data_IF_623488657116
#
_entry.id   IF_623488657116
#
_cell.length_a   1.000
_cell.length_b   1.000
_cell.length_c   1.000
_cell.angle_alpha   90.00
_cell.angle_beta   90.00
_cell.angle_gamma   90.00
#
_symmetry.space_group_name_H-M   'P 1'
#
loop_
_entity.id
_entity.type
_entity.pdbx_description
1 polymer ?
#
# COMPACT_ATOMS: atom_id res chain seq x y z
N UNK A 1 26.65 -0.46 14.84
CA UNK A 1 25.20 -0.67 14.78
C UNK A 1 24.96 -0.61 13.20
N UNK A 2 24.91 -1.51 11.75
CA UNK A 2 24.45 -1.61 10.80
C UNK A 2 23.20 -1.00 10.57
N UNK A 3 22.91 0.19 10.09
CA UNK A 3 21.81 0.33 9.41
C UNK A 3 21.34 -0.17 8.53
N UNK A 4 20.60 -1.30 8.76
CA UNK A 4 19.57 -2.19 7.82
C UNK A 4 18.77 -1.52 7.14
N UNK A 5 19.15 -1.31 5.62
CA UNK A 5 18.42 -0.38 4.78
C UNK A 5 17.04 -0.98 4.83
N UNK A 6 16.71 -1.99 5.73
CA UNK A 6 15.19 -2.37 5.59
C UNK A 6 14.00 -1.64 6.34
N UNK A 7 12.69 -1.48 5.78
CA UNK A 7 11.96 -1.06 6.39
C UNK A 7 10.90 -2.06 6.57
N UNK A 8 10.73 -2.94 5.86
CA UNK A 8 9.53 -4.02 6.04
C UNK A 8 10.31 -5.17 6.02
N UNK A 9 10.06 -6.72 6.76
CA UNK A 9 10.51 -7.91 6.25
C UNK A 9 9.11 -8.71 7.04
N UNK A 10 9.13 -9.61 5.89
CA UNK A 10 8.26 -10.90 5.93
C UNK A 10 8.57 -11.42 6.16
N UNK A 11 8.52 -12.94 6.65
CA UNK A 11 9.26 -14.58 7.07
C UNK A 11 8.25 -15.30 7.31
N UNK A 12 8.22 -16.30 6.51
CA UNK A 12 7.50 -17.99 6.89
C UNK A 12 5.72 -17.36 7.22
N UNK A 13 5.14 -16.16 6.42
CA UNK A 13 3.71 -15.64 7.11
C UNK A 13 2.72 -16.36 6.56
N UNK A 14 1.86 -17.08 7.29
CA UNK A 14 0.81 -17.71 6.93
C UNK A 14 -0.31 -17.07 7.61
N UNK A 15 -1.26 -17.20 6.94
CA UNK A 15 -2.45 -16.61 7.31
C UNK A 15 -3.83 -17.42 7.13
N UNK A 16 -5.02 -18.09 7.57
CA UNK A 16 -5.96 -18.84 7.62
C UNK A 16 -7.37 -17.78 8.07
N UNK A 17 -8.00 -18.28 7.27
CA UNK A 17 -10.06 -18.33 7.43
C UNK A 17 -10.74 -19.51 8.08
N UNK A 18 -10.68 -19.71 8.98
CA UNK A 18 -10.99 -21.10 9.18
C UNK A 18 -10.04 -22.56 8.74
N UNK A 19 -10.78 -23.51 7.98
CA UNK A 19 -10.00 -24.30 7.18
C UNK A 19 -9.34 -23.67 6.32
N UNK A 20 -9.35 -22.56 5.61
CA UNK A 20 -9.15 -21.72 4.57
C UNK A 20 -7.69 -21.50 4.50
N UNK A 21 -6.36 -21.71 3.87
CA UNK A 21 -5.01 -21.16 4.68
C UNK A 21 -5.00 -20.36 2.88
N UNK A 22 -4.74 -18.85 3.39
CA UNK A 22 -4.67 -18.13 2.23
C UNK A 22 -3.33 -17.42 1.46
N UNK A 23 -2.50 -17.36 2.64
CA UNK A 23 -0.91 -17.46 2.89
C UNK A 23 -0.84 -18.29 3.45
N UNK A 24 0.52 -18.76 2.28
CA UNK A 24 1.59 -20.00 2.77
C UNK A 24 2.79 -19.83 2.14
N UNK A 25 3.29 -19.68 3.64
CA UNK A 25 4.93 -19.42 3.80
C UNK A 25 5.74 -18.33 2.62
N UNK A 26 4.66 -16.69 3.14
CA UNK A 26 5.14 -15.96 2.42
C UNK A 26 6.49 -15.21 3.02
N UNK A 27 7.54 -14.79 2.44
CA UNK A 27 8.98 -14.22 2.75
C UNK A 27 9.43 -13.14 1.58
N UNK A 28 9.53 -12.45 2.25
CA UNK A 28 10.16 -10.94 1.30
C UNK A 28 10.48 -9.80 2.18
N UNK A 29 11.38 -8.83 1.69
CA UNK A 29 12.05 -7.49 1.94
C UNK A 29 11.47 -6.52 1.46
N UNK A 30 11.63 -5.12 1.89
CA UNK A 30 11.65 -4.06 1.12
C UNK A 30 12.37 -3.15 1.90
N UNK A 31 13.58 -2.41 1.22
CA UNK A 31 14.47 -1.35 1.48
C UNK A 31 13.41 -0.56 1.31
N UNK A 32 14.52 1.08 2.51
CA UNK A 32 13.86 2.21 2.62
C UNK A 32 14.28 2.81 0.60
N UNK A 33 13.22 3.66 0.85
CA UNK A 33 13.01 4.34 -0.91
C UNK A 33 12.68 3.19 -2.15
N UNK A 34 12.58 1.86 -1.54
CA UNK A 34 11.89 0.96 -3.03
C UNK A 34 10.69 1.09 -2.88
N UNK A 35 10.58 0.44 -4.28
CA UNK A 35 8.82 0.38 -4.85
C UNK A 35 8.27 -0.91 -4.76
N UNK A 36 7.90 -1.84 -3.84
CA UNK A 36 7.36 -3.24 -4.11
C UNK A 36 6.54 -2.95 -4.51
N UNK A 37 6.48 -3.98 -5.93
CA UNK A 37 5.06 -4.39 -6.80
C UNK A 37 4.22 -5.74 -6.69
N UNK A 38 3.33 -5.64 -6.39
CA UNK A 38 2.69 -7.28 -5.97
C UNK A 38 1.29 -7.12 -6.74
N UNK A 39 1.84 -8.39 -7.91
CA UNK A 39 0.88 -9.02 -8.89
C UNK A 39 0.08 -10.14 -8.62
N UNK A 40 -0.82 -10.28 -9.89
CA UNK A 40 -1.03 -11.54 -9.39
C UNK A 40 -3.05 -11.91 -9.61
N UNK A 41 -3.34 -13.29 -10.07
CA UNK A 41 -4.81 -12.83 -10.00
C UNK A 41 -5.76 -12.64 -8.98
N UNK A 42 -6.87 -12.47 -9.18
CA UNK A 42 -8.01 -11.89 -7.88
C UNK A 42 -7.92 -13.29 -7.21
N UNK A 43 -8.05 -12.87 -5.81
CA UNK A 43 -8.06 -14.07 -4.99
C UNK A 43 -6.70 -15.04 -4.61
N UNK A 44 -5.92 -14.49 -5.27
CA UNK A 44 -4.56 -14.98 -4.85
C UNK A 44 -3.65 -14.76 -3.38
N UNK A 45 -4.54 -13.96 -2.96
CA UNK A 45 -3.42 -13.20 -0.88
C UNK A 45 -3.20 -11.97 -1.26
N UNK A 46 -3.34 -11.34 -2.35
CA UNK A 46 -2.55 -9.61 -1.96
C UNK A 46 -2.69 -9.16 -0.88
N UNK A 47 -4.40 -8.55 -1.45
CA UNK A 47 -4.62 -7.70 -0.31
C UNK A 47 -4.67 -8.52 1.24
N UNK A 48 -5.07 -9.42 1.30
CA UNK A 48 -4.98 -10.13 2.79
C UNK A 48 -3.60 -9.96 3.38
N UNK A 49 -2.56 -9.96 2.26
CA UNK A 49 -0.84 -9.81 2.78
C UNK A 49 -1.03 -8.81 3.20
N UNK A 50 -1.52 -7.55 2.54
CA UNK A 50 -1.34 -5.93 2.94
C UNK A 50 -1.95 -5.43 4.01
N UNK A 51 -3.32 -6.27 4.52
CA UNK A 51 -3.81 -6.32 5.76
C UNK A 51 -3.19 -7.28 7.09
N UNK A 52 -2.51 -7.69 6.87
CA UNK A 52 -1.99 -8.35 7.72
C UNK A 52 -0.64 -7.56 8.23
N UNK A 53 0.38 -6.83 7.62
CA UNK A 53 1.39 -6.12 7.60
C UNK A 53 0.22 -4.64 8.28
N UNK A 54 -0.26 -4.23 7.57
CA UNK A 54 -1.57 -2.95 7.98
C UNK A 54 -2.17 -3.29 9.78
N UNK A 55 -1.66 -4.21 9.83
CA UNK A 55 -2.84 -4.91 11.68
C UNK A 55 -4.16 -4.72 10.98
N UNK A 56 -4.64 -5.07 10.11
CA UNK A 56 -6.20 -5.16 10.07
C UNK A 56 -6.95 -6.60 9.92
N UNK A 57 -5.35 -7.51 10.01
CA UNK A 57 -5.86 -9.01 9.71
C UNK A 57 -4.92 -9.53 10.79
N UNK A 58 -5.45 -10.37 11.69
CA UNK A 58 -4.07 -11.02 12.49
C UNK A 58 -3.63 -12.53 11.56
N UNK A 59 -2.49 -12.28 11.48
CA UNK A 59 -1.93 -13.81 10.88
C UNK A 59 -1.89 -15.39 11.91
N UNK A 60 -1.84 -16.35 11.33
CA UNK A 60 -1.32 -17.57 12.09
C UNK A 60 -0.31 -18.44 12.42
N UNK A 61 0.67 -17.38 11.26
CA UNK A 61 2.15 -17.60 12.08
C UNK A 61 3.04 -16.96 10.55
N UNK A 62 4.10 -17.20 11.09
CA UNK A 62 5.39 -16.48 10.34
C UNK A 62 5.48 -14.82 11.40
N UNK A 63 6.46 -13.91 10.83
CA UNK A 63 7.41 -13.17 11.07
C UNK A 63 7.28 -11.53 10.39
N UNK A 64 6.71 -10.83 11.08
CA UNK A 64 7.01 -9.53 10.51
C UNK A 64 7.73 -8.48 11.35
N UNK A 65 8.04 -8.04 10.84
CA UNK A 65 9.08 -6.59 11.38
C UNK A 65 8.88 -5.28 10.38
N UNK A 66 8.77 -4.05 11.02
CA UNK A 66 8.76 -2.89 10.60
C UNK A 66 9.47 -1.92 11.25
N UNK A 67 10.38 -0.90 10.00
CA UNK A 67 11.36 -0.40 10.80
C UNK A 67 12.28 -1.12 11.74
N UNK A 68 12.56 -2.00 11.99
CA UNK A 68 13.20 -3.11 12.98
C UNK A 68 12.68 -3.59 14.28
N UNK A 69 11.41 -3.11 14.61
CA UNK A 69 10.19 -3.37 15.28
C UNK A 69 9.44 -4.23 15.00
N UNK A 70 9.56 -5.60 15.53
CA UNK A 70 8.61 -7.27 15.23
C UNK A 70 7.39 -6.73 15.92
N UNK A 71 6.67 -6.36 14.63
CA UNK A 71 4.93 -6.43 14.80
C UNK A 71 4.32 -7.45 15.44
N UNK A 72 4.91 -8.91 14.37
CA UNK A 72 4.53 -10.24 15.34
C UNK A 72 5.66 -10.97 15.03
N UNK A 73 6.15 -12.32 16.05
CA UNK A 73 7.30 -13.07 16.03
C UNK A 73 6.54 -14.65 16.20
N UNK A 74 7.29 -14.93 15.06
CA UNK A 74 6.21 -16.47 15.15
C UNK A 74 4.73 -16.64 15.69
N UNK A 75 4.20 -15.75 14.86
CA UNK A 75 2.61 -15.76 15.58
C UNK A 75 2.13 -14.82 16.57
N UNK A 76 3.37 -14.56 17.36
CA UNK A 76 2.91 -13.75 18.75
C UNK A 76 3.29 -12.44 18.32
N UNK A 77 2.16 -11.54 18.45
CA UNK A 77 2.00 -10.21 18.32
C UNK A 77 2.74 -9.29 19.64
N UNK A 78 3.69 -8.91 19.31
CA UNK A 78 4.08 -7.31 20.07
C UNK A 78 2.77 -7.02 21.13
N UNK A 79 3.29 -6.03 22.19
CA UNK A 79 2.49 -5.10 23.00
C UNK A 79 1.76 -4.44 22.58
N UNK A 80 0.29 -3.99 22.86
CA UNK A 80 -0.42 -2.64 22.39
C UNK A 80 0.67 -1.96 22.03
N UNK A 81 1.35 -1.28 22.91
CA UNK A 81 2.43 -0.09 22.97
C UNK A 81 3.42 0.20 21.58
N UNK A 82 4.01 -0.72 21.10
CA UNK A 82 4.84 -1.44 20.61
C UNK A 82 4.10 -1.58 18.77
N UNK A 83 3.16 -2.24 18.98
CA UNK A 83 1.95 -2.40 17.96
C UNK A 83 1.55 -1.13 17.46
N UNK A 84 0.85 0.23 18.20
CA UNK A 84 0.62 1.14 18.00
C UNK A 84 1.58 2.06 17.47
N UNK A 85 2.85 2.11 18.05
CA UNK A 85 4.18 2.65 17.76
C UNK A 85 4.28 2.51 15.97
N UNK A 86 4.57 0.83 15.83
CA UNK A 86 4.24 0.30 14.10
C UNK A 86 3.69 1.33 13.41
N UNK A 87 2.36 1.27 13.61
CA UNK A 87 1.20 1.15 13.01
C UNK A 87 1.40 2.88 12.48
N UNK A 88 2.02 3.89 13.26
CA UNK A 88 2.36 5.19 12.70
C UNK A 88 3.17 5.64 11.77
N UNK A 89 3.84 4.52 11.52
CA UNK A 89 4.89 3.82 10.53
C UNK A 89 5.04 3.56 8.96
N UNK A 90 3.06 2.96 9.00
CA UNK A 90 2.70 2.60 7.77
C UNK A 90 1.46 3.59 7.38
N UNK A 91 1.18 3.90 6.37
CA UNK A 91 -0.22 4.28 5.02
C UNK A 91 -0.51 3.30 4.75
N UNK A 92 -1.84 3.23 5.08
CA UNK A 92 -2.60 2.17 3.88
C UNK A 92 -3.88 3.51 2.88
N UNK A 93 -3.50 3.01 1.63
CA UNK A 93 -4.85 3.84 0.47
C UNK A 93 -5.59 2.18 0.19
N UNK A 94 -6.43 2.31 0.55
CA UNK A 94 -7.92 1.35 -0.12
C UNK A 94 -8.33 1.11 -1.45
N UNK A 95 -8.35 0.23 -1.83
CA UNK A 95 -9.20 -0.11 -3.22
C UNK A 95 -10.60 1.25 -3.40
N UNK A 96 -11.72 1.32 -2.13
CA UNK A 96 -12.59 1.83 -1.78
C UNK A 96 -12.73 3.92 -1.25
N UNK A 97 -11.70 4.20 -1.35
CA UNK A 97 -11.16 5.56 -0.84
C UNK A 97 -11.28 5.35 0.59
N UNK A 98 -12.33 5.05 1.39
CA UNK A 98 -12.33 4.51 2.72
C UNK A 98 -12.67 6.14 3.02
N UNK A 99 -12.97 7.14 2.59
CA UNK A 99 -13.31 8.81 3.30
C UNK A 99 -14.62 9.08 4.31
N UNK A 100 -14.16 9.18 5.23
CA UNK A 100 -15.49 9.33 6.10
C UNK A 100 -16.24 10.34 5.17
N UNK A 101 -17.46 10.27 5.24
CA UNK A 101 -18.52 10.78 4.86
C UNK A 101 -19.12 12.15 5.21
N UNK A 102 -19.14 12.14 6.51
CA UNK A 102 -19.28 13.43 7.21
C UNK A 102 -18.35 14.55 7.70
N UNK A 103 -17.59 14.16 7.10
CA UNK A 103 -16.15 14.64 7.13
C UNK A 103 -15.56 15.58 5.61
N UNK A 104 -15.66 16.89 6.09
CA UNK A 104 -15.10 17.43 4.68
C UNK A 104 -13.46 17.00 4.03
N UNK A 105 -13.11 17.15 3.41
CA UNK A 105 -11.80 16.91 2.58
C UNK A 105 -10.69 17.23 3.72
N UNK A 106 -10.55 18.50 4.30
CA UNK A 106 -9.89 19.00 5.07
C UNK A 106 -9.90 18.24 6.28
N UNK A 107 -10.62 18.40 6.93
CA UNK A 107 -11.24 16.84 7.92
C UNK A 107 -10.43 15.64 7.90
N UNK A 108 -11.07 14.81 6.82
CA UNK A 108 -10.24 13.77 6.71
C UNK A 108 -8.83 13.52 6.60
N UNK A 109 -8.01 14.25 6.58
CA UNK A 109 -6.88 14.34 6.67
C UNK A 109 -5.83 14.77 7.92
N UNK A 110 -7.28 16.32 8.52
CA UNK A 110 -6.72 16.55 9.67
C UNK A 110 -6.79 15.80 11.27
N UNK A 111 -7.85 14.84 11.23
CA UNK A 111 -8.36 14.17 12.05
C UNK A 111 -7.62 13.75 12.59
N UNK A 112 -7.17 12.63 11.94
CA UNK A 112 -6.08 11.47 12.47
C UNK A 112 -4.58 12.13 13.08
N UNK A 113 -4.34 13.12 12.41
CA UNK A 113 -3.22 13.95 12.87
C UNK A 113 -3.25 14.79 13.97
N UNK A 114 -4.47 15.46 14.58
CA UNK A 114 -5.01 15.95 15.90
C UNK A 114 -5.31 14.79 17.02
N UNK A 115 -6.00 13.69 16.34
CA UNK A 115 -6.23 12.64 17.63
C UNK A 115 -5.44 12.18 17.78
N UNK A 116 -4.46 11.58 16.91
CA UNK A 116 -3.63 10.31 17.29
C UNK A 116 -1.71 11.36 17.53
N UNK A 117 -1.51 12.45 16.86
CA UNK A 117 -0.18 12.68 16.64
C UNK A 117 -0.53 13.98 18.01
N UNK A 118 -1.81 14.38 18.33
CA UNK A 118 -1.75 15.34 19.12
C UNK A 118 -1.65 16.77 18.61
N UNK A 119 -1.20 16.96 17.26
CA UNK A 119 -1.45 18.89 16.53
C UNK A 119 -2.42 19.67 16.99
N UNK A 120 -1.76 20.88 17.07
CA UNK A 120 -2.37 21.86 17.09
C UNK A 120 -3.47 21.94 15.67
N UNK A 121 -5.02 22.62 15.50
CA UNK A 121 -5.64 22.60 14.55
C UNK A 121 -4.50 23.26 13.65
N UNK A 122 -4.10 24.38 14.03
CA UNK A 122 -3.38 25.46 13.35
C UNK A 122 -2.29 24.26 12.18
N UNK A 123 -1.27 23.75 12.95
CA UNK A 123 -0.44 22.68 12.54
C UNK A 123 -0.99 21.53 11.34
N UNK A 124 -2.18 20.89 11.77
CA UNK A 124 -2.48 20.02 11.02
C UNK A 124 -3.40 20.85 9.74
N UNK A 125 -4.19 21.62 9.75
CA UNK A 125 -4.62 22.48 8.60
C UNK A 125 -3.39 22.80 7.47
N UNK A 126 -2.20 23.21 8.23
CA UNK A 126 -1.11 23.64 7.18
C UNK A 126 -0.66 22.92 6.58
N UNK A 127 -0.09 21.29 7.36
CA UNK A 127 0.16 20.28 6.92
C UNK A 127 -1.11 19.61 5.61
N UNK A 128 -1.84 19.95 6.31
CA UNK A 128 -3.05 19.40 4.93
C UNK A 128 -3.54 20.18 3.80
N UNK A 129 -3.38 21.47 4.35
CA UNK A 129 -3.42 22.06 2.86
C UNK A 129 -2.03 22.19 1.99
N UNK A 130 -1.12 21.69 2.69
CA UNK A 130 0.34 21.63 1.54
C UNK A 130 0.09 20.37 1.11
N UNK A 131 -0.42 18.98 1.15
CA UNK A 131 -0.66 17.99 1.03
C UNK A 131 -2.04 17.97 -0.34
N UNK A 132 -2.73 18.63 -0.15
CA UNK A 132 -4.12 18.98 -1.11
C UNK A 132 -3.65 20.09 -2.34
N UNK A 133 -2.32 20.84 -1.69
CA UNK A 133 -1.81 21.70 -2.83
C UNK A 133 -1.06 20.56 -4.07
N UNK A 134 -0.16 19.54 -3.64
CA UNK A 134 0.27 18.35 -3.97
C UNK A 134 -0.58 17.45 -5.03
N UNK A 135 -1.88 17.62 -4.36
CA UNK A 135 -2.60 16.72 -4.94
C UNK A 135 -3.72 17.74 -6.06
N UNK A 136 -3.83 19.00 -6.53
CA UNK A 136 -4.30 19.68 -6.94
C UNK A 136 -5.93 19.74 -6.51
N UNK A 137 -6.13 19.81 -5.07
CA UNK A 137 -7.45 19.80 -4.51
C UNK A 137 -7.16 20.74 -3.43
N UNK A 138 -6.87 22.18 -3.55
CA UNK A 138 -7.06 23.20 -2.52
C UNK A 138 -8.40 23.97 -2.58
N UNK A 139 -8.48 24.07 -3.63
CA UNK A 139 -10.28 24.71 -3.55
C UNK A 139 -11.09 23.26 -3.13
N UNK A 140 -10.59 22.03 -2.83
CA UNK A 140 -11.67 21.63 -2.70
C UNK A 140 -11.76 21.08 -0.93
N UNK A 141 -11.19 22.09 0.09
CA UNK A 141 -10.75 21.44 1.54
C UNK A 141 -12.06 21.57 2.37
N UNK A 142 -13.07 22.63 1.79
CA UNK A 142 -14.40 22.29 2.46
C UNK A 142 -15.73 21.50 1.66
N UNK A 143 -15.15 20.64 0.37
CA UNK A 143 -15.78 19.91 -0.03
C UNK A 143 -16.09 18.36 0.84
N UNK A 144 -17.26 17.72 0.71
CA UNK A 144 -17.50 16.82 1.28
C UNK A 144 -17.27 15.09 0.45
N UNK A 145 -16.99 14.54 0.88
CA UNK A 145 -16.93 13.33 -0.24
C UNK A 145 -17.60 12.79 -1.56
N UNK A 146 -19.21 12.96 -0.96
CA UNK A 146 -20.20 13.00 -2.04
C UNK A 146 -20.03 14.17 -3.46
N UNK A 147 -19.05 15.14 -3.17
CA UNK A 147 -18.99 15.98 -4.04
C UNK A 147 -17.66 15.85 -5.06
N UNK A 148 -17.06 14.75 -4.32
CA UNK A 148 -16.08 14.88 -5.51
C UNK A 148 -16.05 13.60 -6.38
N UNK A 149 -15.15 13.33 -7.41
CA UNK A 149 -14.67 12.53 -8.47
C UNK A 149 -14.26 11.26 -7.63
N UNK A 150 -14.38 10.00 -8.32
CA UNK A 150 -13.99 8.67 -7.72
C UNK A 150 -12.00 8.84 -7.58
N UNK A 151 -11.37 9.86 -8.80
CA UNK A 151 -10.15 10.48 -8.78
C UNK A 151 -9.64 11.48 -7.37
N UNK A 152 -10.13 12.53 -7.10
CA UNK A 152 -10.35 13.12 -6.14
C UNK A 152 -10.61 12.59 -5.01
N UNK A 153 -11.65 11.80 -4.72
CA UNK A 153 -11.29 10.79 -3.59
C UNK A 153 -10.77 10.30 -3.23
N UNK A 154 -9.71 9.26 -4.13
CA UNK A 154 -8.52 8.88 -3.69
C UNK A 154 -7.40 9.66 -3.91
N UNK A 155 -7.34 10.71 -4.42
CA UNK A 155 -6.38 11.66 -4.60
C UNK A 155 -6.40 12.19 -2.59
N UNK A 156 -7.35 12.44 -2.36
CA UNK A 156 -7.88 12.66 -0.52
C UNK A 156 -7.50 11.58 0.25
N UNK A 157 -7.68 10.76 -0.51
CA UNK A 157 -7.35 9.07 0.69
C UNK A 157 -5.50 9.19 0.88
N UNK A 158 -4.91 9.83 -0.31
CA UNK A 158 -3.70 9.15 -0.30
C UNK A 158 -3.35 10.45 0.16
N UNK A 159 -3.28 11.53 0.13
CA UNK A 159 -3.08 13.10 1.03
C UNK A 159 -3.29 12.09 2.70
N UNK A 160 -4.45 11.94 3.01
CA UNK A 160 -4.32 11.46 4.15
C UNK A 160 -4.03 10.22 4.75
N UNK A 161 -3.14 9.64 4.36
CA UNK A 161 -2.48 8.38 4.38
C UNK A 161 -0.92 9.09 4.46
N UNK A 162 -0.62 10.07 3.75
CA UNK A 162 0.63 10.86 3.86
C UNK A 162 0.45 12.09 5.13
N UNK A 163 -0.64 12.32 5.65
CA UNK A 163 -0.38 13.18 6.54
C UNK A 163 0.17 12.80 8.22
N UNK A 164 0.20 11.45 8.13
CA UNK A 164 1.01 10.96 9.31
C UNK A 164 2.16 10.73 9.32
N UNK A 165 2.96 10.94 7.92
CA UNK A 165 4.03 11.12 7.96
C UNK A 165 4.93 9.54 8.00
N UNK A 166 4.49 8.67 6.90
CA UNK A 166 4.24 7.04 7.36
C UNK A 166 5.95 6.45 6.56
N UNK A 167 6.78 5.64 7.38
CA UNK A 167 7.78 5.46 6.83
C UNK A 167 7.82 4.15 5.53
N UNK A 168 6.34 3.66 5.28
CA UNK A 168 6.06 3.30 4.03
C UNK A 168 4.32 3.08 4.10
N UNK A 169 4.04 3.66 2.92
CA UNK A 169 2.63 3.58 2.41
C UNK A 169 2.69 2.12 1.16
N UNK A 170 1.37 1.63 1.85
CA UNK A 170 0.68 0.57 1.24
C UNK A 170 -0.18 0.99 0.33
N UNK A 171 -0.48 0.53 -0.69
CA UNK A 171 -1.35 0.48 -1.73
C UNK A 171 -2.50 -0.63 -2.32
N UNK A 172 -3.52 -0.58 -2.12
CA UNK A 172 -4.04 -2.13 -2.02
C UNK A 172 -4.98 -1.71 -3.56
N UNK A 173 -4.96 -1.69 -4.25
CA UNK A 173 -5.71 -2.11 -5.83
C UNK A 173 -6.09 -0.40 -5.76
N UNK A 174 -5.47 1.09 -5.99
CA UNK A 174 -5.73 2.09 -5.82
C UNK A 174 -6.35 2.73 -6.77
N UNK A 175 -6.29 1.94 -8.37
CA UNK A 175 -7.08 2.16 -9.63
C UNK A 175 -8.43 1.44 -9.58
N UNK A 176 -8.56 0.51 -9.23
CA UNK A 176 -9.92 -0.74 -9.66
C UNK A 176 -10.97 -0.10 -9.79
N UNK A 177 -11.35 0.77 -8.40
CA UNK A 177 -12.40 1.54 -8.62
C UNK A 177 -12.78 2.83 -9.64
N UNK A 178 -11.94 3.26 -10.13
CA UNK A 178 -11.86 4.05 -11.11
C UNK A 178 -12.36 3.64 -12.36
N UNK A 179 -12.54 4.64 -13.48
CA UNK A 179 -12.40 4.91 -15.19
C UNK A 179 -11.08 4.79 -15.34
N UNK A 180 -10.82 4.38 -16.61
CA UNK A 180 -9.60 4.06 -17.45
C UNK A 180 -8.93 6.05 -17.39
N UNK A 181 -9.70 6.94 -17.60
CA UNK A 181 -9.12 7.99 -17.55
C UNK A 181 -8.57 8.99 -16.08
N UNK A 182 -9.80 8.40 -15.27
CA UNK A 182 -9.32 8.77 -14.06
C UNK A 182 -7.89 7.91 -13.07
N UNK A 183 -7.89 6.34 -13.94
CA UNK A 183 -6.73 5.21 -13.31
C UNK A 183 -5.13 6.04 -13.67
N UNK A 184 -5.16 6.69 -14.98
CA UNK A 184 -3.89 7.74 -14.99
C UNK A 184 -3.54 8.68 -14.42
N UNK A 185 -4.90 9.58 -14.18
CA UNK A 185 -4.10 10.62 -13.05
C UNK A 185 -3.39 9.71 -11.69
N UNK A 186 -4.59 8.88 -10.80
CA UNK A 186 -3.85 8.92 -9.90
C UNK A 186 -2.41 7.87 -9.93
N UNK A 187 -2.05 7.05 -11.18
CA UNK A 187 -1.30 6.33 -11.43
C UNK A 187 0.41 7.31 -11.55
N UNK A 188 -0.16 8.30 -12.22
CA UNK A 188 1.13 9.79 -11.94
C UNK A 188 1.04 10.28 -10.39
N UNK A 189 0.23 10.64 -9.71
CA UNK A 189 0.19 10.62 -8.27
C UNK A 189 1.61 9.91 -7.73
N UNK A 190 1.45 8.76 -7.66
CA UNK A 190 2.14 7.29 -7.03
C UNK A 190 3.34 7.35 -7.64
N UNK A 191 3.86 7.54 -8.94
CA UNK A 191 5.32 7.97 -9.81
C UNK A 191 5.88 9.01 -9.15
N UNK A 192 5.26 10.15 -8.89
CA UNK A 192 5.51 11.08 -8.46
C UNK A 192 5.96 11.14 -6.83
N UNK A 193 5.46 9.79 -5.97
CA UNK A 193 5.73 9.76 -4.93
C UNK A 193 7.10 9.00 -4.74
N UNK A 194 7.14 8.21 -5.71
CA UNK A 194 8.21 7.42 -6.13
C UNK A 194 10.00 7.92 -6.27
N UNK A 195 9.27 8.89 -7.30
CA UNK A 195 10.78 10.05 -7.27
C UNK A 195 11.00 10.46 -6.35
N UNK A 196 10.12 10.91 -5.15
CA UNK A 196 10.79 11.32 -4.35
C UNK A 196 11.09 10.29 -2.68
N UNK A 197 11.64 9.05 -3.50
CA UNK A 197 11.82 8.34 -2.41
C UNK A 197 11.21 7.19 -1.67
N UNK A 198 9.90 7.69 -1.74
CA UNK A 198 8.78 6.93 -0.49
C UNK A 198 9.05 5.42 -0.92
N UNK A 199 9.36 4.92 0.20
CA UNK A 199 9.38 3.69 0.32
C UNK A 199 7.39 3.27 0.19
N UNK A 200 7.36 1.93 -0.75
CA UNK A 200 5.97 1.94 -1.06
C UNK A 200 5.81 0.30 -1.50
N UNK A 201 4.90 -0.50 -0.93
CA UNK A 201 4.23 -1.58 -1.01
C UNK A 201 2.66 -1.38 -2.13
N UNK A 202 3.12 -1.61 -3.59
CA UNK A 202 1.63 -1.61 -4.28
C UNK A 202 0.99 -2.77 -4.88
N UNK A 203 -0.29 -3.44 -4.75
CA UNK A 203 -0.64 -4.47 -5.05
C UNK A 203 -1.53 -3.48 -6.61
N UNK A 204 -1.27 -4.22 -7.37
CA UNK A 204 -2.02 -3.47 -8.72
C UNK A 204 -2.40 -4.64 -10.03
N UNK A 205 -3.12 -4.52 -11.04
CA UNK A 205 -3.67 -5.00 -12.35
C UNK A 205 -2.76 -4.25 -13.11
N UNK A 206 -2.44 -3.07 -13.30
CA UNK A 206 -1.65 -2.16 -13.31
C UNK A 206 -0.34 -2.42 -14.42
N UNK A 207 0.20 -3.50 -15.58
CA UNK A 207 1.23 -3.90 -15.76
C UNK A 207 2.21 -2.87 -15.94
N UNK A 208 2.10 -2.29 -17.15
CA UNK A 208 2.69 -1.09 -17.53
C UNK A 208 3.42 -0.20 -16.46
N UNK A 209 2.25 0.10 -15.27
CA UNK A 209 2.60 0.37 -13.88
C UNK A 209 4.03 0.02 -13.09
N UNK A 210 3.54 -1.28 -12.78
CA UNK A 210 4.24 -2.36 -12.56
C UNK A 210 5.73 -2.49 -12.69
N UNK A 211 5.51 -2.54 -13.94
CA UNK A 211 7.54 -3.01 -14.71
C UNK A 211 8.04 -1.15 -14.81
N UNK A 212 7.40 -0.04 -14.75
CA UNK A 212 7.99 0.97 -14.77
C UNK A 212 8.11 1.85 -13.74
N UNK A 213 7.75 1.29 -12.75
CA UNK A 213 7.64 2.38 -10.96
C UNK A 213 8.82 1.42 -10.80
N UNK A 214 8.06 -0.33 -10.40
CA UNK A 214 8.73 -0.98 -8.99
C UNK A 214 10.35 -1.07 -9.20
N UNK A 215 10.92 -1.41 -8.60
CA UNK A 215 12.65 -1.43 -8.19
C UNK A 215 12.20 -3.05 -8.06
N UNK A 216 11.74 -3.57 -7.43
CA UNK A 216 11.21 -5.24 -7.09
C UNK A 216 9.46 -5.56 -7.39
N UNK A 217 9.31 -7.09 -8.08
CA UNK A 217 8.15 -7.67 -8.21
C UNK A 217 8.22 -8.75 -7.55
N UNK A 218 7.06 -9.12 -6.86
CA UNK A 218 6.23 -10.21 -6.10
C UNK A 218 5.32 -10.94 -7.07
N UNK A 219 5.07 -12.10 -8.11
CA UNK A 219 4.15 -12.55 -8.88
C UNK A 219 3.41 -13.30 -7.39
N UNK A 220 1.87 -13.43 -6.96
CA UNK A 220 1.46 -14.40 -6.28
C UNK A 220 0.05 -15.02 -6.85
N UNK A 221 0.38 -16.35 -6.21
CA UNK A 221 -1.01 -17.48 -6.59
C UNK A 221 -0.84 -18.33 -5.86
N UNK A 222 -2.55 -19.25 -5.87
CA UNK A 222 -2.50 -19.34 -4.70
C UNK A 222 -2.86 -19.47 -3.75
N UNK A 223 -1.91 -17.92 -2.74
CA UNK A 223 -1.30 -17.87 -1.73
C UNK A 223 -0.29 -17.67 -1.52
N UNK A 224 0.82 -18.05 -2.44
CA UNK A 224 2.44 -18.34 -2.65
C UNK A 224 2.61 -17.08 -3.30
N UNK A 225 4.25 -16.90 -3.29
CA UNK A 225 4.94 -16.39 -4.00
C UNK A 225 5.50 -17.35 -4.93
N UNK A 226 5.33 -16.95 -6.35
CA UNK A 226 5.69 -18.32 -7.62
C UNK A 226 6.97 -17.75 -8.16
N UNK A 227 7.18 -16.19 -7.66
CA UNK A 227 7.97 -15.69 -8.79
C UNK A 227 8.57 -14.27 -8.20
N UNK A 228 9.63 -13.58 -7.70
CA UNK A 228 9.81 -12.31 -7.99
C UNK A 228 11.22 -12.15 -8.13
N UNK A 229 11.59 -10.72 -8.67
CA UNK A 229 12.78 -10.43 -8.90
C UNK A 229 12.62 -8.61 -9.09
N UNK A 230 13.75 -8.65 -9.76
CA UNK A 230 13.52 -7.12 -10.77
C UNK A 230 12.22 -7.07 -11.64
N UNK A 231 11.80 -5.99 -12.36
CA UNK A 231 10.22 -6.26 -13.26
C UNK A 231 10.83 -6.45 -14.71
N UNK A 232 12.16 -6.65 -15.00
CA UNK A 232 12.98 -7.19 -15.98
C UNK A 232 12.80 -8.58 -15.58
N UNK A 233 12.81 -9.69 -14.84
CA UNK A 233 12.83 -10.52 -14.63
C UNK A 233 11.32 -11.08 -14.77
N UNK A 234 10.58 -10.37 -13.96
CA UNK A 234 9.64 -11.08 -13.59
C UNK A 234 8.47 -10.66 -14.83
N UNK A 235 8.44 -9.66 -15.33
CA UNK A 235 7.79 -9.22 -16.60
C UNK A 235 8.00 -9.38 -17.86
N UNK A 236 9.02 -9.19 -18.17
CA UNK A 236 9.64 -9.64 -19.12
C UNK A 236 10.08 -10.54 -19.37
N UNK A 237 10.88 -11.26 -18.67
CA UNK A 237 11.65 -12.11 -18.96
C UNK A 237 11.05 -13.57 -17.81
N UNK A 238 9.89 -13.85 -17.39
CA UNK A 238 9.21 -14.60 -16.41
C UNK A 238 9.91 -15.97 -16.68
N UNK A 239 10.26 -16.85 -15.96
CA UNK A 239 11.16 -18.07 -16.03
C UNK A 239 9.82 -19.21 -15.41
N UNK A 240 8.55 -18.69 -14.52
CA UNK A 240 7.55 -19.61 -13.96
C UNK A 240 6.51 -19.66 -14.90
N UNK A 241 5.85 -21.05 -15.38
CA UNK A 241 5.11 -20.85 -16.79
C UNK A 241 3.66 -20.69 -15.93
N UNK A 242 3.42 -19.85 -14.38
CA UNK A 242 1.72 -19.88 -14.16
C UNK A 242 1.94 -18.36 -14.26
N UNK A 243 3.64 -17.57 -13.92
CA UNK A 243 3.69 -16.09 -14.29
C UNK A 243 3.70 -16.25 -15.94
N UNK A 244 4.27 -16.74 -16.61
CA UNK A 244 3.69 -16.58 -18.32
C UNK A 244 2.49 -16.44 -18.43
N UNK A 245 2.14 -17.39 -18.18
CA UNK A 245 0.25 -17.50 -18.46
C UNK A 245 -0.50 -16.90 -17.80
N UNK A 246 -0.21 -15.93 -16.51
CA UNK A 246 -0.95 -14.70 -16.09
C UNK A 246 -0.91 -13.85 -17.18
N UNK A 247 0.99 -13.14 -17.21
CA UNK A 247 0.76 -11.86 -18.09
C UNK A 247 0.71 -11.89 -19.46
N UNK A 248 0.65 -13.28 -20.60
CA UNK A 248 -0.10 -13.79 -21.64
C UNK A 248 -1.36 -13.10 -21.96
N UNK A 249 -2.28 -12.34 -20.85
CA UNK A 249 -3.29 -12.68 -20.92
C UNK A 249 -3.52 -10.47 -20.91
N UNK A 250 -2.68 -9.92 -20.64
CA UNK A 250 -2.45 -8.45 -20.55
C UNK A 250 -1.87 -8.20 -21.74
N UNK A 251 -0.79 -8.89 -22.51
CA UNK A 251 -0.20 -9.00 -24.00
C UNK A 251 -1.46 -9.09 -25.16
N UNK A 252 -2.28 -9.77 -24.65
CA UNK A 252 -3.08 -10.15 -25.76
C UNK A 252 -4.25 -9.35 -25.94
N UNK A 253 -4.42 -8.27 -24.72
CA UNK A 253 -5.75 -7.24 -24.83
C UNK A 253 -5.20 -6.08 -25.35
N UNK A 254 -4.16 -5.44 -26.57
CA UNK A 254 -3.73 -5.12 -27.12
C UNK A 254 -4.50 -4.58 -28.78
#
# INVERSE_FOLDING_TARGET
MTTTNEILRVQNLSKSFGSRKVLKDISFTVNRGDVLGIIGPSGSGKSTLLRTVCQLERVTGGTISVCGEALVKDGVYSDKASLRKIALNVGLVFQNFNLFPHFSVLQNITEAQRVVLGKSKEEANSLAMELLAKMGLESKADFYPCQLSGGQQQRVSIARALALKPQVLFFDEPTSALDPELTGEILAVIRELAKTKMTMVVVTHEMAFARGTSDHIIFMDGGMIVEQGSPSDVINNPKEERTKAFLKRFNDVR
#
